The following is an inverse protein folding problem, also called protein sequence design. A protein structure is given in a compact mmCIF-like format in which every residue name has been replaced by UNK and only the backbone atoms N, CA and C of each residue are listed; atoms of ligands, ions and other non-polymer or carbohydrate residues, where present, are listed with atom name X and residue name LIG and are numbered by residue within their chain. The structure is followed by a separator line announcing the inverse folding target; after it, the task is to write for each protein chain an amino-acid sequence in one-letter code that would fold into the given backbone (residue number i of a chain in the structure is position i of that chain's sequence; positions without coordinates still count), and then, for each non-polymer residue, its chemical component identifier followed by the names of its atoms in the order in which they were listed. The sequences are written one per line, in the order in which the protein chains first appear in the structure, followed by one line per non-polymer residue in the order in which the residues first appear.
data_IF_164802242964
#
_entry.id   IF_164802242964
#
_cell.length_a   1.000
_cell.length_b   1.000
_cell.length_c   1.000
_cell.angle_alpha   90.00
_cell.angle_beta   90.00
_cell.angle_gamma   90.00
#
_symmetry.space_group_name_H-M   'P 1'
#
loop_
_entity.id
_entity.type
_entity.pdbx_description
1 polymer ?
#
# COMPACT_ATOMS: atom_id res chain seq x y z
N UNK A 1 -39.07 18.02 -10.78
CA UNK A 1 -38.30 17.35 -11.79
C UNK A 1 -37.01 16.58 -10.60
N UNK A 2 -37.09 15.33 -10.47
CA UNK A 2 -36.14 14.89 -9.14
C UNK A 2 -34.83 14.78 -10.13
N UNK A 3 -33.73 15.60 -9.86
CA UNK A 3 -32.41 15.43 -9.68
C UNK A 3 -31.55 14.19 -9.43
N UNK A 4 -31.17 14.06 -10.59
CA UNK A 4 -30.47 12.10 -10.64
C UNK A 4 -29.01 12.20 -9.44
N UNK A 5 -29.11 12.06 -8.74
CA UNK A 5 -28.35 11.95 -8.03
C UNK A 5 -27.63 10.46 -8.66
N UNK A 6 -26.34 10.46 -9.45
CA UNK A 6 -25.54 9.55 -10.11
C UNK A 6 -24.73 9.81 -8.92
N UNK A 7 -24.93 8.35 -8.11
CA UNK A 7 -23.86 7.58 -7.51
C UNK A 7 -22.45 7.09 -8.65
N UNK A 8 -21.33 7.89 -8.72
CA UNK A 8 -20.34 7.65 -9.03
C UNK A 8 -19.74 6.56 -8.12
N UNK A 9 -20.19 5.62 -9.09
CA UNK A 9 -19.35 3.92 -8.73
C UNK A 9 -18.14 4.25 -8.70
N UNK A 10 -17.03 3.96 -7.70
CA UNK A 10 -15.07 3.91 -7.78
C UNK A 10 -14.84 2.68 -7.33
N UNK A 11 -14.73 1.61 -8.67
CA UNK A 11 -13.96 0.78 -8.28
C UNK A 11 -12.42 0.61 -8.74
N UNK A 12 -11.72 0.07 -7.50
CA UNK A 12 -10.21 0.27 -6.90
C UNK A 12 -9.50 -0.24 -8.28
N UNK A 13 -9.98 -1.88 -8.89
CA UNK A 13 -9.71 -2.07 -9.90
C UNK A 13 -9.25 -1.28 -11.51
N UNK A 14 -10.16 -0.40 -11.43
CA UNK A 14 -10.88 0.69 -12.91
C UNK A 14 -9.36 1.23 -13.01
N UNK A 15 -9.29 1.63 -11.71
CA UNK A 15 -7.91 2.84 -11.78
C UNK A 15 -7.19 2.94 -12.41
N UNK A 16 -6.23 1.92 -12.06
CA UNK A 16 -4.89 1.06 -12.67
C UNK A 16 -4.88 1.16 -14.11
N UNK A 17 -5.62 1.16 -15.14
CA UNK A 17 -5.82 1.10 -16.56
C UNK A 17 -6.33 2.59 -17.61
N UNK A 18 -7.47 3.23 -16.87
CA UNK A 18 -8.12 4.25 -17.50
C UNK A 18 -7.95 6.03 -17.42
N UNK A 19 -6.85 6.16 -16.71
CA UNK A 19 -6.24 7.55 -16.62
C UNK A 19 -7.23 8.53 -16.02
N UNK A 20 -8.76 8.11 -15.27
CA UNK A 20 -9.26 8.46 -14.27
C UNK A 20 -9.09 9.00 -12.91
N UNK A 21 -8.25 8.25 -12.23
CA UNK A 21 -7.70 9.41 -11.22
C UNK A 21 -7.08 10.24 -11.52
N UNK A 22 -6.38 11.11 -12.18
CA UNK A 22 -5.95 12.58 -12.72
C UNK A 22 -6.88 13.08 -12.37
N UNK A 23 -8.13 12.93 -13.31
CA UNK A 23 -9.65 13.83 -13.31
C UNK A 23 -10.50 13.56 -12.27
N UNK A 24 -10.05 13.06 -11.23
CA UNK A 24 -10.84 12.63 -9.81
C UNK A 24 -9.58 13.69 -8.95
N UNK A 25 -8.77 13.40 -9.06
CA UNK A 25 -7.89 14.31 -8.04
C UNK A 25 -8.21 16.10 -8.55
N UNK A 26 -8.12 16.31 -9.57
CA UNK A 26 -8.53 17.76 -10.32
C UNK A 26 -9.53 17.82 -9.83
N UNK A 27 -10.85 17.58 -9.76
CA UNK A 27 -12.29 17.75 -9.49
C UNK A 27 -12.14 17.55 -7.65
N UNK A 28 -11.63 17.06 -7.11
CA UNK A 28 -11.52 17.32 -5.40
C UNK A 28 -10.67 18.38 -5.31
N UNK A 29 -9.52 18.44 -6.06
CA UNK A 29 -8.86 19.79 -5.36
C UNK A 29 -9.38 21.03 -5.66
N UNK A 30 -10.60 21.43 -6.74
CA UNK A 30 -10.76 22.00 -7.28
C UNK A 30 -12.12 22.46 -6.21
N UNK A 31 -12.54 21.43 -5.80
CA UNK A 31 -13.60 21.23 -5.16
C UNK A 31 -13.55 22.19 -3.86
N UNK A 32 -12.33 21.48 -3.13
CA UNK A 32 -11.57 21.86 -1.68
C UNK A 32 -11.23 23.38 -1.64
N UNK A 33 -10.09 23.89 -3.32
CA UNK A 33 -10.02 24.88 -3.19
C UNK A 33 -11.15 26.28 -3.24
N UNK A 34 -12.46 25.79 -3.58
CA UNK A 34 -13.40 26.58 -4.05
C UNK A 34 -14.51 26.76 -2.70
N UNK A 35 -14.12 25.31 -1.78
CA UNK A 35 -14.93 25.75 -0.64
C UNK A 35 -14.29 26.52 0.32
N UNK A 36 -12.84 26.63 0.50
CA UNK A 36 -12.25 27.31 1.36
C UNK A 36 -11.09 28.39 1.10
N UNK A 37 -11.85 28.89 -0.65
CA UNK A 37 -11.36 30.03 -0.88
C UNK A 37 -11.96 31.42 0.02
N UNK A 38 -9.79 32.49 0.29
CA UNK A 38 -10.25 33.09 1.05
C UNK A 38 -10.51 33.40 2.69
N UNK A 39 -10.26 31.67 2.97
CA UNK A 39 -10.45 31.70 4.51
C UNK A 39 -9.54 30.69 4.58
N UNK A 40 -9.32 29.89 5.77
CA UNK A 40 -8.35 29.18 6.43
C UNK A 40 -9.00 27.11 6.03
N UNK A 41 -8.11 26.48 6.20
CA UNK A 41 -8.66 25.36 6.40
C UNK A 41 -7.20 24.12 7.23
N UNK A 42 -7.99 23.23 7.44
CA UNK A 42 -7.17 21.76 8.51
C UNK A 42 -7.40 21.04 7.73
N UNK A 43 -6.22 19.84 8.05
CA UNK A 43 -6.19 18.57 7.25
C UNK A 43 -7.45 17.43 7.26
N UNK A 44 -7.99 18.19 8.50
CA UNK A 44 -9.89 16.88 8.41
C UNK A 44 -10.51 17.70 6.96
N UNK A 45 -10.56 19.59 6.55
CA UNK A 45 -10.88 19.72 5.68
C UNK A 45 -10.71 19.17 4.14
N UNK A 46 -9.44 19.01 3.62
CA UNK A 46 -9.47 17.89 2.53
C UNK A 46 -9.61 16.65 2.52
N UNK A 47 -9.64 16.22 4.02
CA UNK A 47 -10.11 14.53 4.12
C UNK A 47 -11.88 14.31 3.86
N UNK A 48 -12.58 15.35 4.01
CA UNK A 48 -13.94 16.03 4.15
C UNK A 48 -14.06 16.30 2.71
N UNK A 49 -13.42 16.81 1.72
CA UNK A 49 -13.48 17.36 0.58
C UNK A 49 -13.24 15.72 -0.62
N UNK A 50 -12.52 15.17 0.01
CA UNK A 50 -12.42 14.02 -0.96
C UNK A 50 -13.87 12.78 -0.31
N UNK A 51 -13.69 13.14 0.90
CA UNK A 51 -15.21 11.85 0.87
C UNK A 51 -16.59 12.51 0.34
N UNK A 52 -16.58 13.93 0.37
CA UNK A 52 -17.81 14.14 -0.95
C UNK A 52 -17.66 13.63 -2.12
N UNK A 53 -16.30 13.98 -2.98
CA UNK A 53 -16.49 13.69 -3.85
C UNK A 53 -16.42 12.08 -4.20
N UNK A 54 -15.56 11.51 -3.43
CA UNK A 54 -15.30 9.82 -3.68
C UNK A 54 -16.42 9.09 -2.95
N UNK A 55 -16.65 9.71 -1.67
CA UNK A 55 -17.40 8.64 -0.88
C UNK A 55 -16.50 7.99 0.06
N UNK A 56 -16.74 6.90 -0.54
CA UNK A 56 -15.81 5.23 0.00
C UNK A 56 -14.41 4.76 -1.14
N UNK A 57 -13.65 3.97 -0.10
CA UNK A 57 -12.04 3.48 -1.47
C UNK A 57 -12.74 2.22 -1.62
N UNK A 58 -13.35 1.81 -2.43
CA UNK A 58 -14.11 0.73 -2.82
C UNK A 58 -12.78 -0.54 -3.04
N UNK A 59 -13.15 -1.66 -2.79
CA UNK A 59 -12.42 -2.76 -2.75
C UNK A 59 -11.55 -2.46 -1.31
N UNK A 60 -11.28 -1.16 -0.49
CA UNK A 60 -10.78 -1.53 0.85
C UNK A 60 -11.80 -2.51 1.52
N UNK A 61 -11.26 -2.87 3.21
CA UNK A 61 -12.10 -3.00 3.94
C UNK A 61 -12.88 -2.36 4.24
N UNK A 62 -14.65 -3.32 4.14
CA UNK A 62 -16.11 -2.35 4.31
C UNK A 62 -15.81 -0.86 3.85
N UNK A 63 -15.53 -0.83 2.98
CA UNK A 63 -15.84 0.54 2.11
C UNK A 63 -15.36 1.44 3.11
N UNK A 64 -14.40 1.37 3.45
CA UNK A 64 -13.27 2.67 4.63
C UNK A 64 -13.38 3.96 3.84
N UNK A 65 -13.91 5.23 4.62
CA UNK A 65 -13.92 6.47 4.39
C UNK A 65 -12.09 6.81 3.74
N UNK A 66 -12.65 7.87 3.16
CA UNK A 66 -11.11 8.51 2.78
C UNK A 66 -10.19 9.09 4.23
N UNK A 67 -11.48 9.85 5.17
CA UNK A 67 -10.97 10.41 6.07
C UNK A 67 -10.61 9.22 7.68
N UNK A 68 -11.43 7.85 7.41
CA UNK A 68 -10.45 7.28 8.35
C UNK A 68 -9.09 6.46 7.93
N UNK A 69 -9.00 6.14 6.69
CA UNK A 69 -7.90 5.79 5.86
C UNK A 69 -6.45 6.78 6.27
N UNK A 70 -7.07 8.17 5.53
CA UNK A 70 -5.81 9.23 5.86
C UNK A 70 -5.79 9.22 7.53
N UNK A 71 -6.43 9.12 8.12
CA UNK A 71 -6.05 9.57 10.04
C UNK A 71 -5.37 8.20 10.10
N UNK A 72 -5.66 7.21 10.56
CA UNK A 72 -4.55 6.00 10.53
C UNK A 72 -3.01 6.41 9.79
N UNK A 73 -2.78 7.26 7.98
CA UNK A 73 -1.75 7.31 8.20
C UNK A 73 -1.17 9.16 8.25
N UNK A 74 -1.77 9.78 8.87
CA UNK A 74 -1.07 11.71 9.48
C UNK A 74 -1.34 11.05 11.11
N UNK A 75 -1.57 10.49 12.13
CA UNK A 75 -2.36 11.10 13.03
C UNK A 75 -1.46 10.14 14.02
N UNK A 76 -0.15 9.26 13.62
CA UNK A 76 0.69 8.47 14.02
C UNK A 76 1.98 8.55 13.48
N UNK A 77 3.29 8.69 14.20
CA UNK A 77 4.54 8.58 13.53
C UNK A 77 4.62 7.43 13.11
N UNK A 78 5.74 7.39 11.82
CA UNK A 78 6.15 6.10 10.99
C UNK A 78 5.50 5.89 10.05
N UNK A 79 5.77 4.57 9.52
CA UNK A 79 5.16 4.07 8.70
C UNK A 79 5.21 2.62 8.67
N UNK A 80 4.80 1.70 7.82
CA UNK A 80 4.74 -0.21 8.26
C UNK A 80 5.76 -0.51 7.58
N UNK A 81 6.54 -1.60 7.72
CA UNK A 81 7.17 -2.66 7.62
C UNK A 81 6.31 -3.72 6.81
N UNK A 82 6.77 -4.13 6.02
CA UNK A 82 5.38 -5.20 5.53
C UNK A 82 6.33 -6.41 5.38
N UNK A 83 6.09 -7.42 5.74
CA UNK A 83 6.72 -8.42 5.94
C UNK A 83 5.98 -9.80 4.79
N UNK A 84 6.80 -10.40 4.02
CA UNK A 84 6.28 -11.66 3.17
C UNK A 84 7.23 -12.65 3.61
N UNK A 85 6.29 -14.00 3.96
CA UNK A 85 6.98 -15.13 4.62
C UNK A 85 5.95 -16.08 3.89
N UNK A 86 6.86 -17.27 3.60
CA UNK A 86 6.08 -18.50 2.85
C UNK A 86 5.42 -19.43 3.71
N UNK A 87 4.18 -19.41 3.73
CA UNK A 87 3.14 -19.77 4.57
C UNK A 87 3.23 -21.09 4.09
N UNK A 88 3.28 -22.03 2.96
CA UNK A 88 3.51 -23.37 2.34
C UNK A 88 3.12 -23.25 0.58
N UNK A 89 3.24 -24.33 0.50
CA UNK A 89 3.74 -24.49 -1.46
C UNK A 89 2.90 -23.20 -2.03
N UNK A 90 1.72 -23.14 -1.60
CA UNK A 90 0.74 -22.20 -2.45
C UNK A 90 0.12 -20.80 -2.28
N UNK A 91 0.95 -20.47 -0.58
CA UNK A 91 0.61 -19.28 0.06
C UNK A 91 1.44 -18.60 0.31
N UNK A 92 1.69 -17.19 0.47
CA UNK A 92 2.51 -16.47 1.16
C UNK A 92 1.83 -15.37 2.58
N UNK A 93 2.37 -15.45 3.59
CA UNK A 93 1.26 -15.03 4.07
C UNK A 93 2.17 -13.33 4.50
N UNK A 94 1.43 -12.03 4.65
CA UNK A 94 1.74 -11.09 5.06
C UNK A 94 1.38 -10.63 6.04
N UNK A 95 2.27 -10.04 6.77
CA UNK A 95 2.33 -9.53 8.34
C UNK A 95 2.71 -7.83 8.46
N UNK A 96 2.77 -7.02 9.33
CA UNK A 96 2.78 -5.24 9.47
C UNK A 96 3.59 -5.71 10.77
N UNK A 97 4.67 -4.38 11.02
CA UNK A 97 5.01 -3.98 11.73
C UNK A 97 5.14 -2.35 11.65
N UNK A 98 5.52 -1.77 12.62
CA UNK A 98 5.99 -0.35 12.35
C UNK A 98 7.51 -0.37 12.17
N UNK A 99 7.94 0.00 11.08
CA UNK A 99 9.24 0.12 10.43
C UNK A 99 10.25 1.42 11.75
N UNK A 100 11.52 0.51 11.88
CA UNK A 100 12.22 0.85 12.95
C UNK A 100 13.40 1.14 12.48
N UNK A 101 14.46 2.00 12.36
CA UNK A 101 16.15 1.77 11.75
C UNK A 101 16.98 1.09 12.80
N UNK A 102 16.60 1.16 14.12
CA UNK A 102 17.00 0.13 15.26
C UNK A 102 15.77 -0.67 15.78
N UNK A 103 15.96 -1.53 15.97
CA UNK A 103 15.33 -2.61 15.96
C UNK A 103 14.70 -2.64 17.55
N UNK A 104 16.12 -2.16 18.17
CA UNK A 104 16.11 -2.47 19.99
C UNK A 104 15.56 -1.54 20.31
N UNK A 105 15.22 -0.52 19.65
CA UNK A 105 14.71 0.91 20.28
C UNK A 105 13.00 0.67 20.76
N UNK A 106 12.94 0.77 22.11
CA UNK A 106 10.99 1.45 22.33
C UNK A 106 10.36 2.42 21.42
N UNK A 107 9.37 2.17 21.31
CA UNK A 107 8.61 2.87 20.58
C UNK A 107 8.26 3.83 21.75
N UNK A 108 8.41 5.47 21.57
CA UNK A 108 7.34 6.32 22.47
C UNK A 108 6.49 6.23 22.41
N UNK A 109 5.32 5.91 23.64
CA UNK A 109 4.22 6.18 23.56
C UNK A 109 3.13 7.11 23.42
N UNK A 110 4.11 8.19 23.44
CA UNK A 110 3.56 9.22 23.33
C UNK A 110 3.27 9.58 21.81
N UNK A 111 3.50 9.27 20.92
CA UNK A 111 4.04 8.95 19.47
C UNK A 111 2.73 8.02 19.06
N UNK A 112 2.30 6.44 19.51
CA UNK A 112 1.98 6.03 19.77
C UNK A 112 -0.09 6.74 19.10
N UNK A 113 -0.59 6.47 18.46
CA UNK A 113 -2.06 6.82 18.31
C UNK A 113 -2.84 5.70 19.23
N UNK A 114 -3.60 6.06 20.39
CA UNK A 114 -3.99 4.76 21.20
C UNK A 114 -5.03 4.43 20.20
N UNK A 115 -5.45 4.62 19.07
CA UNK A 115 -7.09 4.32 18.26
C UNK A 115 -6.19 3.25 17.37
N UNK A 116 -4.93 3.50 16.71
CA UNK A 116 -4.27 2.56 15.52
C UNK A 116 -3.23 2.04 16.30
N UNK A 117 -2.50 1.94 17.20
CA UNK A 117 -1.12 1.45 18.25
C UNK A 117 -0.26 0.65 16.73
N UNK A 118 0.38 1.61 16.31
CA UNK A 118 0.92 1.67 15.06
C UNK A 118 1.13 0.65 13.82
N UNK A 119 -0.24 0.23 13.71
CA UNK A 119 -0.58 -0.50 12.58
C UNK A 119 -1.48 0.51 11.41
N UNK A 120 -1.94 -0.23 10.35
CA UNK A 120 -2.42 0.61 8.93
C UNK A 120 -2.95 -0.45 8.49
N UNK A 121 -4.11 -0.17 7.92
CA UNK A 121 -4.94 -0.68 6.59
C UNK A 121 -4.18 -0.48 5.58
N UNK A 122 -3.34 -1.26 4.70
CA UNK A 122 -2.09 -1.32 3.96
C UNK A 122 -2.74 -1.36 2.53
N UNK A 123 -2.85 -1.13 1.35
CA UNK A 123 -3.11 -1.13 -0.07
C UNK A 123 -1.70 -2.08 -0.45
N UNK A 124 -1.98 -3.34 -0.61
CA UNK A 124 -1.22 -4.03 -1.47
C UNK A 124 -0.81 -4.44 -2.75
N UNK A 125 -0.38 -3.52 -3.42
CA UNK A 125 -0.16 -3.74 -4.89
C UNK A 125 0.83 -4.96 -4.92
N UNK A 126 0.89 -5.44 -5.68
CA UNK A 126 1.31 -7.26 -5.72
C UNK A 126 1.97 -7.73 -7.04
N UNK A 127 2.67 -8.06 -7.30
CA UNK A 127 3.04 -9.42 -8.79
C UNK A 127 3.69 -10.23 -8.40
N UNK A 128 3.16 -11.05 -9.28
CA UNK A 128 3.38 -12.26 -8.95
C UNK A 128 4.52 -13.07 -10.50
N UNK A 129 5.33 -13.16 -10.57
CA UNK A 129 6.52 -13.43 -11.70
C UNK A 129 6.32 -12.49 -12.93
N UNK A 130 6.10 -12.58 -13.91
CA UNK A 130 5.51 -12.04 -14.86
C UNK A 130 4.21 -11.39 -15.10
N UNK A 131 2.99 -11.43 -14.41
CA UNK A 131 1.76 -11.00 -14.14
C UNK A 131 1.10 -9.60 -14.12
N UNK A 132 0.18 -9.13 -14.70
CA UNK A 132 0.07 -7.58 -13.86
C UNK A 132 0.01 -7.44 -13.04
N UNK A 133 -0.56 -6.36 -12.15
CA UNK A 133 -0.41 -5.36 -11.00
C UNK A 133 -1.31 -6.05 -10.37
N UNK A 134 -1.33 -6.53 -9.37
CA UNK A 134 -2.87 -6.63 -8.53
C UNK A 134 -2.77 -6.00 -7.41
N UNK A 135 -3.92 -5.58 -6.96
CA UNK A 135 -4.18 -4.77 -5.42
C UNK A 135 -5.33 -5.83 -5.00
N UNK A 136 -4.73 -5.64 -3.34
CA UNK A 136 -5.31 -6.78 -1.90
C UNK A 136 -4.98 -5.59 -0.77
N UNK A 137 -5.56 -6.19 -0.10
CA UNK A 137 -5.57 -5.30 1.43
C UNK A 137 -5.05 -5.96 2.15
N UNK A 138 -3.92 -5.24 3.61
CA UNK A 138 -3.65 -6.08 4.68
C UNK A 138 -4.60 -5.21 5.78
N UNK A 139 -5.08 -5.89 6.08
CA UNK A 139 -6.04 -5.16 7.56
C UNK A 139 -4.93 -4.93 8.78
N UNK A 140 -5.40 -3.64 9.18
CA UNK A 140 -4.78 -3.89 10.78
C UNK A 140 -3.90 -5.03 11.30
N UNK A 141 -5.37 -5.36 11.82
CA UNK A 141 -5.02 -6.48 12.83
C UNK A 141 -5.35 -7.95 12.35
N UNK A 142 -5.46 -7.89 11.30
CA UNK A 142 -5.43 -9.55 10.55
C UNK A 142 -3.82 -9.59 9.66
N UNK A 143 -3.17 -10.83 9.34
CA UNK A 143 -2.54 -11.31 8.36
C UNK A 143 -3.63 -11.41 7.18
N UNK A 144 -2.89 -10.95 5.98
CA UNK A 144 -3.03 -11.18 4.44
C UNK A 144 -2.85 -12.49 3.85
N UNK A 145 -3.34 -13.57 3.84
CA UNK A 145 -2.29 -14.74 2.63
C UNK A 145 -3.22 -14.19 1.19
N UNK A 146 -1.82 -14.30 0.64
CA UNK A 146 -1.91 -14.56 -1.13
C UNK A 146 -1.60 -15.92 -1.34
N UNK A 147 -2.15 -16.35 -2.40
CA UNK A 147 -2.47 -17.30 -3.50
C UNK A 147 -1.28 -17.16 -4.49
N UNK A 148 -0.04 -18.10 -4.21
CA UNK A 148 0.63 -18.04 -5.63
C UNK A 148 0.28 -18.58 -6.67
N UNK A 149 -0.20 -18.67 -7.98
CA UNK A 149 -0.76 -19.49 -9.30
C UNK A 149 0.37 -20.55 -9.52
N UNK A 150 1.79 -20.33 -9.01
CA UNK A 150 2.87 -21.43 -9.05
C UNK A 150 3.91 -21.25 -7.62
N UNK A 151 4.24 -22.66 -7.18
CA UNK A 151 5.11 -22.32 -5.88
C UNK A 151 6.82 -21.66 -6.71
N UNK A 152 7.18 -22.01 -8.03
CA UNK A 152 8.39 -21.73 -8.33
C UNK A 152 8.57 -20.21 -8.00
N UNK A 153 7.00 -19.17 -8.47
CA UNK A 153 7.17 -17.83 -9.08
C UNK A 153 7.45 -17.46 -8.07
N UNK A 154 8.47 -15.83 -7.90
CA UNK A 154 8.42 -14.81 -7.02
C UNK A 154 7.35 -14.31 -7.13
N UNK A 155 7.04 -13.25 -5.57
CA UNK A 155 6.27 -12.26 -5.10
C UNK A 155 6.81 -11.42 -5.02
N UNK A 156 6.38 -9.79 -5.89
CA UNK A 156 6.89 -8.49 -5.28
C UNK A 156 5.70 -7.89 -4.91
N UNK A 157 5.93 -7.42 -3.68
CA UNK A 157 5.18 -6.50 -3.20
C UNK A 157 5.52 -4.89 -3.35
N UNK A 158 4.43 -3.93 -3.20
CA UNK A 158 4.76 -2.56 -3.36
C UNK A 158 5.19 -2.64 -5.00
N UNK A 159 4.69 -3.44 -6.01
CA UNK A 159 4.88 -2.83 -7.48
C UNK A 159 4.98 -1.95 -7.94
N UNK A 160 5.43 -1.27 -8.99
CA UNK A 160 5.41 0.38 -9.17
C UNK A 160 5.52 1.08 -8.01
N UNK A 161 6.12 0.98 -6.78
CA UNK A 161 6.23 2.05 -5.70
C UNK A 161 5.25 2.40 -5.82
N UNK A 162 3.78 2.45 -5.76
CA UNK A 162 2.57 2.70 -5.20
C UNK A 162 2.53 3.25 -3.76
N UNK A 163 2.93 2.22 -3.17
CA UNK A 163 2.45 2.41 -1.59
C UNK A 163 3.42 2.58 -0.72
N UNK A 164 3.11 3.39 0.22
CA UNK A 164 4.05 3.91 1.47
C UNK A 164 4.19 3.01 2.56
N UNK A 165 5.07 2.06 2.40
CA UNK A 165 5.49 1.15 3.16
C UNK A 165 6.85 0.71 2.87
N UNK A 166 7.30 0.22 3.72
CA UNK A 166 8.72 -0.83 2.73
C UNK A 166 8.66 -2.16 3.03
N UNK A 167 9.20 -3.07 2.61
CA UNK A 167 8.69 -4.30 2.20
C UNK A 167 10.05 -5.00 2.89
N UNK A 168 10.13 -6.18 3.35
CA UNK A 168 10.61 -7.23 3.71
C UNK A 168 10.23 -8.74 3.34
N UNK A 169 11.02 -9.85 3.17
CA UNK A 169 10.81 -11.00 2.68
C UNK A 169 11.79 -12.13 3.24
N UNK A 170 10.88 -13.27 3.58
CA UNK A 170 12.16 -14.74 4.06
C UNK A 170 13.25 -14.82 3.42
N UNK A 171 13.71 -15.23 3.81
CA UNK A 171 15.35 -15.92 2.89
C UNK A 171 14.80 -16.47 1.55
N UNK A 172 13.23 -17.20 1.66
CA UNK A 172 13.05 -18.10 0.41
C UNK A 172 12.54 -16.57 -0.95
N UNK A 173 11.53 -15.68 -0.28
CA UNK A 173 11.32 -15.23 -1.46
C UNK A 173 12.74 -14.05 -1.62
N UNK A 174 13.50 -13.65 -0.76
CA UNK A 174 14.42 -13.16 -1.31
C UNK A 174 15.84 -13.84 -2.18
N UNK A 175 15.68 -15.21 -2.06
CA UNK A 175 15.96 -16.41 -3.40
C UNK A 175 15.72 -15.99 -4.26
N UNK A 176 13.90 -16.39 -4.23
CA UNK A 176 13.71 -15.92 -5.58
C UNK A 176 13.72 -14.76 -6.06
N UNK A 177 13.15 -13.58 -5.78
CA UNK A 177 13.80 -12.74 -6.14
C UNK A 177 15.31 -12.39 -6.53
N UNK A 178 16.46 -12.92 -5.54
CA UNK A 178 17.89 -12.50 -6.42
C UNK A 178 18.15 -13.31 -7.41
N UNK A 179 17.13 -14.40 -7.56
CA UNK A 179 17.51 -15.51 -8.68
C UNK A 179 17.03 -14.66 -9.81
N UNK A 180 15.65 -14.24 -9.57
CA UNK A 180 14.91 -13.36 -11.21
C UNK A 180 15.83 -12.51 -11.60
N UNK A 181 16.36 -11.26 -10.36
CA UNK A 181 16.94 -10.40 -11.10
C UNK A 181 18.63 -10.43 -11.70
N UNK A 182 18.98 -11.59 -11.31
CA UNK A 182 20.75 -12.32 -12.31
C UNK A 182 20.32 -12.96 -13.50
N UNK A 183 19.19 -13.61 -13.55
CA UNK A 183 18.64 -14.22 -14.79
C UNK A 183 18.45 -13.51 -15.68
N UNK A 184 17.18 -12.40 -15.75
CA UNK A 184 16.09 -11.54 -16.40
C UNK A 184 15.70 -10.30 -15.46
N UNK A 185 16.24 -9.41 -14.99
CA UNK A 185 16.18 -8.36 -14.77
C UNK A 185 15.04 -7.39 -15.21
N UNK A 186 14.92 -7.62 -16.28
CA UNK A 186 13.54 -6.56 -17.20
C UNK A 186 12.40 -7.71 -16.91
N UNK A 187 12.34 -8.40 -17.35
CA UNK A 187 10.68 -9.67 -17.02
C UNK A 187 10.66 -9.71 -15.38
N UNK A 188 9.00 -9.21 -14.89
CA UNK A 188 8.08 -9.13 -14.10
C UNK A 188 8.75 -8.02 -12.87
N UNK A 189 10.01 -7.31 -13.50
CA UNK A 189 10.37 -6.01 -12.45
C UNK A 189 10.57 -4.95 -13.04
N UNK A 190 9.64 -3.88 -13.11
CA UNK A 190 9.79 -2.54 -13.48
C UNK A 190 10.63 -1.89 -12.81
N UNK A 191 11.43 -1.00 -13.39
CA UNK A 191 12.58 -0.33 -12.72
C UNK A 191 12.23 0.32 -11.68
N UNK A 192 10.90 0.97 -11.53
CA UNK A 192 10.46 1.35 -10.19
C UNK A 192 10.57 0.31 -8.93
N UNK A 193 9.83 -1.29 -9.18
CA UNK A 193 10.09 -1.88 -8.32
C UNK A 193 11.25 -2.83 -7.78
N UNK A 194 12.11 -2.37 -8.97
CA UNK A 194 13.64 -2.87 -9.09
C UNK A 194 14.49 -1.89 -7.70
N UNK A 195 13.67 -0.74 -8.25
CA UNK A 195 14.28 0.58 -7.18
C UNK A 195 14.21 0.40 -5.51
N UNK A 196 13.30 -0.30 -5.04
CA UNK A 196 12.28 -0.46 -3.72
C UNK A 196 12.96 -1.56 -3.56
N UNK A 197 13.43 -2.57 -3.96
CA UNK A 197 14.04 -3.82 -3.66
C UNK A 197 15.58 -3.70 -2.86
N UNK A 198 16.33 -2.86 -3.39
CA UNK A 198 17.97 -2.75 -3.22
C UNK A 198 17.83 -2.21 -1.62
N UNK A 199 17.20 -1.24 -1.16
CA UNK A 199 17.32 -0.02 -0.09
C UNK A 199 16.59 -0.57 1.10
N UNK A 200 15.41 -1.70 0.88
CA UNK A 200 14.68 -2.94 2.16
C UNK A 200 15.40 -3.58 2.38
N UNK A 201 16.70 -4.12 1.63
CA UNK A 201 17.63 -5.87 1.91
C UNK A 201 17.82 -5.05 3.49
N UNK A 202 17.32 -5.95 4.63
CA UNK A 202 17.54 -5.84 5.98
C UNK A 202 19.41 -6.58 6.12
N UNK A 203 19.47 -7.41 5.13
CA UNK A 203 21.15 -8.27 5.03
C UNK A 203 21.41 -8.19 4.34
N UNK A 204 23.24 -7.52 4.31
CA UNK A 204 24.04 -7.89 3.29
C UNK A 204 24.68 -8.96 3.21
N UNK A 205 25.10 -9.69 4.48
CA UNK A 205 26.11 -10.70 4.70
C UNK A 205 25.78 -12.16 3.85
N UNK A 206 24.56 -12.08 3.51
CA UNK A 206 24.16 -13.56 2.82
C UNK A 206 24.60 -13.58 1.16
N UNK A 207 25.17 -12.31 0.77
CA UNK A 207 26.36 -12.88 -0.34
C UNK A 207 27.72 -12.89 -0.43
N UNK A 208 27.95 -14.39 0.29
CA UNK A 208 29.46 -14.50 -0.44
C UNK A 208 29.06 -15.76 -1.08
N UNK A 209 29.45 -15.84 -2.46
CA UNK A 209 29.37 -17.04 -3.17
C UNK A 209 29.91 -18.46 -2.76
#
# INVERSE_FOLDING_TARGET
MPCLQREIYIDTKIYIQTGLLNYFYHVVFQHYIRKHAYNNAEAADLWAALNEVVGSIHGSPDDMKVGDFADQWTAQMGFPLVTVESFNETHVKLTQERYRKNQNAKDPEKYANPKYGFKWDVPIWYQEGDSSVQLSWLKREEPLYLQLNKPEHFIVINAGRNGFYRQNYDAVGWQKITKQLKDNHQVGLNVNTQSTLLPDRKNPETFIP
#
